data_IF_933142296310
#
_entry.id   IF_933142296310
#
_cell.length_a   1.000
_cell.length_b   1.000
_cell.length_c   1.000
_cell.angle_alpha   90.00
_cell.angle_beta   90.00
_cell.angle_gamma   90.00
#
_symmetry.space_group_name_H-M   'P 1'
#
loop_
_entity.id
_entity.type
_entity.pdbx_description
1 polymer ?
#
# COMPACT_ATOMS: atom_id res chain seq x y z
N UNK A 1 -5.98 1.15 -2.48
CA UNK A 1 -5.84 2.17 -2.30
C UNK A 1 -5.02 2.48 -3.67
N UNK A 2 -4.87 3.78 -4.31
CA UNK A 2 -4.56 4.36 -4.95
C UNK A 2 -3.81 5.58 -4.63
N UNK A 3 -2.06 5.35 -4.81
CA UNK A 3 -1.33 5.96 -4.55
C UNK A 3 -0.69 6.87 -5.86
N UNK A 4 -0.26 8.19 -5.75
CA UNK A 4 0.02 9.42 -6.63
C UNK A 4 1.33 9.67 -6.18
N UNK A 5 2.17 9.36 -5.35
CA UNK A 5 3.36 9.60 -4.85
C UNK A 5 4.55 8.68 -4.13
N UNK A 6 6.04 9.18 -4.58
CA UNK A 6 6.55 8.05 -3.47
C UNK A 6 6.83 8.45 -2.58
N UNK A 7 7.35 7.28 -1.59
CA UNK A 7 7.42 7.44 0.03
C UNK A 7 6.78 6.91 1.14
N UNK A 8 6.22 7.21 2.11
CA UNK A 8 5.21 6.94 2.90
C UNK A 8 3.81 7.38 2.93
N UNK A 9 3.03 6.73 2.38
CA UNK A 9 1.68 6.96 2.45
C UNK A 9 0.59 6.61 3.27
N UNK A 10 -0.06 7.16 4.07
CA UNK A 10 -1.16 6.68 4.97
C UNK A 10 -2.18 6.50 4.16
N UNK A 11 -2.74 5.30 4.43
CA UNK A 11 -4.13 5.21 4.19
C UNK A 11 -4.96 4.61 5.23
N UNK A 12 -6.35 5.51 5.31
CA UNK A 12 -7.38 5.08 6.46
C UNK A 12 -8.03 3.74 5.53
N UNK A 13 -7.65 2.85 6.26
CA UNK A 13 -7.94 1.38 5.77
C UNK A 13 -8.33 0.63 7.41
N UNK A 14 -9.10 0.20 7.42
CA UNK A 14 -9.19 -1.09 8.71
C UNK A 14 -8.28 -2.31 9.11
N UNK A 15 -6.73 -2.71 9.21
CA UNK A 15 -6.24 -3.39 8.78
C UNK A 15 -6.14 -4.66 9.95
N UNK A 16 -8.06 -4.66 10.39
CA UNK A 16 -8.48 -6.23 10.58
C UNK A 16 -9.50 -6.19 9.78
N UNK A 17 -9.61 -5.67 8.47
CA UNK A 17 -10.48 -6.04 7.08
C UNK A 17 -9.82 -6.54 6.10
N UNK A 18 -7.81 -6.77 6.39
CA UNK A 18 -7.08 -6.68 5.09
C UNK A 18 -6.09 -7.60 5.58
N UNK A 19 -6.22 -9.07 4.43
CA UNK A 19 -4.65 -9.34 4.87
C UNK A 19 -3.37 -8.95 4.44
N UNK A 20 -2.60 -8.26 5.43
CA UNK A 20 -1.63 -6.79 5.29
C UNK A 20 -0.49 -7.43 4.64
N UNK A 21 -0.05 -8.76 4.52
CA UNK A 21 1.36 -9.06 4.29
C UNK A 21 0.66 -9.75 2.65
N UNK A 22 -0.79 -9.74 2.04
CA UNK A 22 -1.22 -9.89 0.59
C UNK A 22 -0.52 -8.50 0.03
N UNK A 23 -0.47 -7.41 0.39
CA UNK A 23 -0.21 -6.37 0.06
C UNK A 23 0.68 -6.30 -1.41
N UNK A 24 0.72 -6.21 -2.70
CA UNK A 24 1.37 -5.86 -3.63
C UNK A 24 0.90 -4.56 -5.14
N UNK A 25 1.57 -4.01 -5.45
CA UNK A 25 1.86 -3.26 -6.70
C UNK A 25 0.71 -3.83 -7.95
N UNK A 26 -0.44 -3.51 -8.63
CA UNK A 26 -0.74 -3.69 -9.56
C UNK A 26 0.00 -3.62 -10.72
N UNK A 27 1.55 -4.30 -10.88
CA UNK A 27 2.28 -3.19 -12.17
C UNK A 27 3.79 -4.66 -11.74
N UNK A 28 3.74 -5.25 -10.40
CA UNK A 28 4.94 -5.50 -10.25
C UNK A 28 5.82 -5.08 -9.28
N UNK A 29 5.49 -4.17 -8.74
CA UNK A 29 6.75 -2.95 -8.13
C UNK A 29 6.67 -3.65 -6.33
N UNK A 30 7.72 -3.18 -5.70
CA UNK A 30 7.48 -3.54 -4.62
C UNK A 30 6.95 -2.69 -3.67
N UNK A 31 6.37 -3.35 -2.28
CA UNK A 31 5.36 -2.36 -1.43
C UNK A 31 5.26 -2.88 -0.32
N UNK A 32 6.09 -2.19 0.60
CA UNK A 32 6.31 -2.15 1.94
C UNK A 32 4.46 -1.59 2.56
N UNK A 33 3.87 -2.24 3.70
CA UNK A 33 3.12 -2.16 4.88
C UNK A 33 3.28 -2.23 6.12
N UNK A 34 3.03 -1.33 6.73
CA UNK A 34 2.58 -1.21 8.27
C UNK A 34 1.61 -0.75 8.21
N UNK A 35 1.37 -1.60 9.53
CA UNK A 35 -0.07 -1.58 9.99
C UNK A 35 -0.50 -0.82 11.52
N UNK A 36 -0.70 0.16 11.73
CA UNK A 36 -1.19 0.35 13.19
C UNK A 36 -2.55 1.04 13.46
N UNK A 37 -3.38 0.36 13.98
CA UNK A 37 -4.83 0.47 14.04
C UNK A 37 -5.75 0.41 13.19
N UNK A 38 -5.89 1.21 13.21
CA UNK A 38 -6.99 1.93 11.71
C UNK A 38 -6.17 2.37 10.46
N UNK A 39 -4.93 2.09 10.72
CA UNK A 39 -4.18 3.37 9.95
C UNK A 39 -3.39 2.04 8.74
N UNK A 40 -2.93 2.19 7.78
CA UNK A 40 -1.81 1.71 7.38
C UNK A 40 -1.01 2.65 6.57
N UNK A 41 0.30 2.53 6.48
CA UNK A 41 1.20 3.10 5.94
C UNK A 41 2.10 2.74 4.62
N UNK A 42 1.54 3.11 3.41
CA UNK A 42 2.53 1.97 2.74
C UNK A 42 3.53 2.90 2.08
N UNK A 43 4.58 2.05 1.96
CA UNK A 43 6.31 2.71 1.18
C UNK A 43 6.42 1.96 -0.32
N UNK A 44 6.65 3.03 -1.08
CA UNK A 44 6.58 3.00 -2.09
C UNK A 44 8.05 3.47 -2.98
N UNK A 45 9.11 3.03 -3.31
CA UNK A 45 10.27 3.40 -3.58
C UNK A 45 9.70 4.51 -4.60
N UNK A 46 10.53 5.41 -4.74
CA UNK A 46 10.65 6.89 -5.65
C UNK A 46 10.41 5.85 -7.19
N UNK A 47 11.87 4.73 -7.46
CA UNK A 47 12.11 4.01 -8.22
C UNK A 47 10.95 3.68 -9.22
N UNK A 48 9.64 3.30 -8.42
CA UNK A 48 8.55 2.76 -9.04
C UNK A 48 7.53 3.61 -9.36
N UNK A 49 7.57 4.54 -8.94
CA UNK A 49 6.60 5.93 -8.97
C UNK A 49 6.66 6.57 -10.84
N UNK A 50 6.27 5.66 -11.77
CA UNK A 50 5.76 6.34 -13.08
C UNK A 50 4.55 7.15 -13.30
N UNK A 51 3.30 6.95 -12.52
CA UNK A 51 2.52 7.27 -12.34
C UNK A 51 1.90 6.96 -11.27
N UNK A 52 0.24 7.07 -10.93
CA UNK A 52 -0.70 6.23 -9.97
C UNK A 52 -0.21 4.63 -9.93
N UNK A 53 -0.18 4.73 -8.69
CA UNK A 53 0.22 2.91 -8.13
C UNK A 53 -1.03 2.67 -7.69
N UNK A 54 -1.39 1.16 -7.72
CA UNK A 54 -2.39 1.08 -7.17
C UNK A 54 -1.82 -0.37 -6.62
N UNK A 55 -2.10 -0.41 -4.97
CA UNK A 55 -1.98 -1.01 -3.84
C UNK A 55 -3.21 -2.25 -3.82
N UNK A 56 -3.65 -3.24 -4.38
CA UNK A 56 -4.19 -4.21 -3.40
C UNK A 56 -4.17 -5.06 -2.62
N UNK A 57 -4.86 -5.21 -1.63
CA UNK A 57 -4.61 -6.14 -0.08
C UNK A 57 -6.00 -7.60 -0.91
N UNK A 58 -5.60 -8.45 -0.45
CA UNK A 58 -6.77 -9.49 -0.22
C UNK A 58 -7.03 -9.10 0.96
N UNK A 59 -8.54 -9.82 1.10
CA UNK A 59 -10.05 -9.62 2.17
C UNK A 59 -9.38 -10.32 3.12
N UNK A 60 -9.82 -10.28 4.43
CA UNK A 60 -9.40 -11.30 5.21
C UNK A 60 -10.48 -12.04 5.67
#
# INVERSE_FOLDING_TARGET
AVVDAAGRVPLRIDAGAVDVDSATILGGGNVVVEADGDMLTVEIPATDVAGPQVVRFARH
#
